data_IF_532907105893
#
_entry.id   IF_532907105893
#
_cell.length_a   1.000
_cell.length_b   1.000
_cell.length_c   1.000
_cell.angle_alpha   90.00
_cell.angle_beta   90.00
_cell.angle_gamma   90.00
#
_symmetry.space_group_name_H-M   'P 1'
#
loop_
_entity.id
_entity.type
_entity.pdbx_description
1 polymer ?
#
# COMPACT_ATOMS: atom_id res chain seq x y z
N UNK A 1 -1.03 15.61 -5.14
CA UNK A 1 -1.17 14.03 -5.49
C UNK A 1 -1.77 13.81 -6.73
N UNK A 2 -1.02 13.03 -7.57
CA UNK A 2 -1.44 12.33 -9.03
C UNK A 2 -2.80 11.64 -8.44
N UNK A 3 -4.27 11.90 -9.56
CA UNK A 3 -5.25 11.29 -9.33
C UNK A 3 -4.86 9.69 -9.74
N UNK A 4 -4.05 9.46 -11.07
CA UNK A 4 -3.87 7.98 -10.85
C UNK A 4 -3.36 7.50 -10.38
N UNK A 5 -2.40 7.83 -8.96
CA UNK A 5 -1.99 6.53 -8.04
C UNK A 5 -3.22 6.36 -7.50
N UNK A 6 -4.56 7.17 -6.87
CA UNK A 6 -5.51 6.57 -6.23
C UNK A 6 -5.80 5.55 -7.32
N UNK A 7 -6.53 5.93 -8.62
CA UNK A 7 -6.97 4.86 -9.28
C UNK A 7 -6.38 3.52 -9.41
N UNK A 8 -5.39 3.69 -9.38
CA UNK A 8 -4.42 2.42 -9.47
C UNK A 8 -4.14 1.54 -8.17
N UNK A 9 -4.39 2.40 -7.27
CA UNK A 9 -4.35 1.64 -5.92
C UNK A 9 -5.82 0.88 -5.63
N UNK A 10 -6.86 1.24 -5.86
CA UNK A 10 -7.93 0.94 -5.90
C UNK A 10 -8.00 -0.29 -5.99
N UNK A 11 -7.59 -0.27 -7.43
CA UNK A 11 -7.83 -1.54 -7.93
C UNK A 11 -6.80 -2.99 -7.45
N UNK A 12 -5.91 -2.23 -6.23
CA UNK A 12 -5.03 -3.29 -5.63
C UNK A 12 -5.97 -3.88 -4.20
N UNK A 13 -7.32 -3.41 -3.75
CA UNK A 13 -7.94 -3.52 -2.63
C UNK A 13 -8.29 -4.73 -2.54
N UNK A 14 -7.94 -5.58 -1.47
CA UNK A 14 -8.21 -7.05 -1.05
C UNK A 14 -6.90 -8.23 -1.57
N UNK A 15 -5.56 -7.13 -2.21
CA UNK A 15 -4.48 -7.60 -2.85
C UNK A 15 -3.38 -7.36 -1.38
N UNK A 16 -2.47 -8.39 -1.54
CA UNK A 16 -1.36 -8.82 -0.61
C UNK A 16 -0.41 -7.73 -1.15
N UNK A 17 0.19 -6.44 -0.96
CA UNK A 17 0.81 -5.50 -1.33
C UNK A 17 2.11 -5.51 -0.56
N UNK A 18 3.76 -4.88 -1.18
CA UNK A 18 4.41 -4.10 -0.32
C UNK A 18 4.69 -2.91 -0.72
N UNK A 19 4.74 -2.40 0.37
CA UNK A 19 4.96 -0.51 0.41
C UNK A 19 6.07 -0.55 1.11
N UNK A 20 6.87 0.18 0.17
CA UNK A 20 8.25 1.42 0.56
C UNK A 20 8.02 2.83 0.63
N UNK A 21 8.20 3.41 2.14
CA UNK A 21 7.98 4.44 2.80
C UNK A 21 9.15 5.48 2.66
N UNK A 22 8.98 6.78 2.87
CA UNK A 22 10.15 7.72 2.54
C UNK A 22 11.31 7.26 3.92
N UNK A 23 11.02 6.92 4.95
CA UNK A 23 11.76 6.32 5.97
C UNK A 23 12.22 5.09 5.70
N UNK A 24 12.42 4.53 4.61
CA UNK A 24 13.42 3.56 4.34
C UNK A 24 12.79 2.11 5.25
N UNK A 25 11.11 2.21 5.56
CA UNK A 25 10.26 1.23 6.64
C UNK A 25 9.50 0.14 4.77
N UNK A 26 9.85 -0.56 4.94
CA UNK A 26 9.09 -1.70 4.03
C UNK A 26 7.82 -2.45 4.57
N UNK A 27 6.67 -2.38 4.49
CA UNK A 27 5.72 -3.27 4.88
C UNK A 27 5.08 -3.63 3.79
N UNK A 28 4.69 -4.90 4.56
CA UNK A 28 3.55 -6.00 3.92
C UNK A 28 2.76 -6.29 4.21
N UNK A 29 1.26 -6.47 3.50
CA UNK A 29 0.06 -6.74 4.04
C UNK A 29 -0.98 -6.18 3.16
N UNK A 30 -2.30 -6.89 3.28
CA UNK A 30 -3.29 -7.03 2.77
C UNK A 30 -3.88 -5.38 2.14
N UNK A 31 -4.03 -4.67 1.42
CA UNK A 31 -4.36 -3.48 1.25
C UNK A 31 -5.98 -3.01 1.06
N UNK A 32 -6.62 -2.50 2.24
CA UNK A 32 -8.11 -3.15 2.71
C UNK A 32 -8.77 -1.68 1.76
N UNK A 33 -8.23 -0.37 2.46
CA UNK A 33 -8.94 0.83 2.18
C UNK A 33 -7.21 2.03 1.28
N UNK A 34 -8.28 2.66 0.35
CA UNK A 34 -7.30 3.73 -0.39
C UNK A 34 -8.60 4.87 -0.43
N UNK A 35 -7.73 5.79 0.95
CA UNK A 35 -8.32 7.00 1.51
C UNK A 35 -7.51 8.16 0.69
N UNK A 36 -8.11 9.49 0.50
CA UNK A 36 -7.66 10.79 -0.31
C UNK A 36 -6.02 10.41 0.27
N UNK A 37 -5.82 10.36 1.19
CA UNK A 37 -4.64 10.89 2.57
C UNK A 37 -3.67 9.58 2.82
N UNK A 38 -4.75 8.83 2.72
CA UNK A 38 -3.90 7.42 3.93
C UNK A 38 -4.35 6.11 3.07
N UNK A 39 -3.61 5.33 2.93
CA UNK A 39 -4.34 3.69 3.03
C UNK A 39 -3.84 3.12 4.08
N UNK A 40 -4.93 1.57 3.75
CA UNK A 40 -4.80 1.15 5.36
C UNK A 40 -4.15 -0.63 4.69
N UNK A 41 -3.47 -0.85 5.14
CA UNK A 41 -2.68 -1.80 5.22
C UNK A 41 -3.34 -2.20 6.35
N UNK A 42 -3.45 -4.57 6.32
CA UNK A 42 -3.85 -4.94 7.17
C UNK A 42 -2.69 -5.97 7.29
N UNK A 43 -1.41 -6.39 8.43
CA UNK A 43 -0.56 -6.74 8.93
C UNK A 43 -1.44 -7.76 10.04
N UNK A 44 -1.32 -8.82 10.17
CA UNK A 44 -2.01 -9.27 11.60
C UNK A 44 -2.84 -9.10 11.95
N UNK A 45 -3.96 -8.85 11.42
CA UNK A 45 -5.51 -8.46 11.68
C UNK A 45 -5.03 -6.95 12.39
N UNK A 46 -4.21 -6.87 11.82
CA UNK A 46 -3.97 -4.91 13.22
C UNK A 46 -3.94 -3.93 11.85
N UNK A 47 -4.57 -3.04 11.37
CA UNK A 47 -4.98 -1.83 10.67
C UNK A 47 -3.86 -0.81 10.98
N UNK A 48 -2.48 -0.73 9.79
CA UNK A 48 -1.49 0.16 9.57
C UNK A 48 -2.14 1.26 8.55
N UNK A 49 -1.97 2.59 8.74
CA UNK A 49 -2.17 3.49 8.22
C UNK A 49 -0.82 4.38 7.63
N UNK A 50 -0.97 4.45 6.35
CA UNK A 50 0.15 4.81 5.78
C UNK A 50 -0.16 5.84 5.35
N UNK A 51 0.51 7.45 5.31
CA UNK A 51 0.65 8.50 4.67
C UNK A 51 0.91 8.32 3.38
N UNK A 52 -0.25 8.80 2.15
CA UNK A 52 0.04 8.56 0.68
C UNK A 52 1.67 9.53 0.33
N UNK A 53 1.68 10.51 1.10
CA UNK A 53 2.65 11.26 0.67
C UNK A 53 4.23 10.77 0.88
N UNK A 54 3.95 9.85 2.14
CA UNK A 54 5.22 9.18 2.65
C UNK A 54 5.69 7.66 1.87
N UNK A 55 4.86 7.57 0.88
CA UNK A 55 4.93 6.20 0.15
C UNK A 55 6.09 6.31 -0.99
N UNK A 56 7.31 6.02 -1.27
CA UNK A 56 7.84 5.83 -2.89
C UNK A 56 7.34 5.40 -3.70
N UNK A 57 7.55 3.85 -3.23
CA UNK A 57 6.28 2.73 -4.31
C UNK A 57 5.76 1.95 -3.59
N UNK A 58 4.50 1.18 -4.81
CA UNK A 58 4.08 -0.02 -3.67
C UNK A 58 3.92 -0.85 -5.11
N UNK A 59 4.30 -2.52 -5.14
CA UNK A 59 4.12 -3.81 -5.76
C UNK A 59 3.01 -4.55 -5.41
N UNK A 60 2.57 -5.29 -6.33
CA UNK A 60 1.90 -6.52 -5.79
C UNK A 60 3.04 -7.25 -4.89
N UNK A 61 2.48 -8.15 -4.16
CA UNK A 61 3.17 -9.46 -3.64
C UNK A 61 2.45 -10.66 -4.37
N UNK A 62 3.34 -10.88 -5.67
CA UNK A 62 2.94 -11.64 -6.47
C UNK A 62 3.25 -13.04 -6.01
N UNK A 63 3.33 -14.54 -6.78
CA UNK A 63 4.03 -15.34 -6.19
C UNK A 63 5.61 -15.42 -6.64
N UNK A 64 6.31 -15.25 -5.44
CA UNK A 64 7.65 -15.16 -5.62
C UNK A 64 8.60 -15.11 -6.95
N UNK A 65 8.73 -13.91 -7.57
CA UNK A 65 9.73 -13.96 -9.00
C UNK A 65 10.80 -13.33 -8.25
N UNK A 66 12.04 -14.64 -7.89
CA UNK A 66 13.43 -14.68 -7.83
C UNK A 66 13.60 -15.47 -8.75
#
# INVERSE_FOLDING_TARGET
>A
MSPYFNETAKNLIGQKITVQTSDKIVQQGILRHVLPQYIVLEIGQVPFFIHTEQIIWLSLDGPNNF
#
